data_IF_686925304937
#
_entry.id   IF_686925304937
#
_cell.length_a   1.000
_cell.length_b   1.000
_cell.length_c   1.000
_cell.angle_alpha   90.00
_cell.angle_beta   90.00
_cell.angle_gamma   90.00
#
_symmetry.space_group_name_H-M   'P 1'
#
loop_
_entity.id
_entity.type
_entity.pdbx_description
1 polymer ?
#
# COMPACT_ATOMS: atom_id res chain seq x y z
N UNK A 1 -22.64 10.33 3.58
CA UNK A 1 -21.07 10.30 3.19
C UNK A 1 -20.50 9.37 4.35
N UNK A 2 -19.92 8.21 3.39
CA UNK A 2 -19.43 7.53 5.05
C UNK A 2 -18.10 8.12 5.39
N UNK A 3 -17.37 8.22 6.56
CA UNK A 3 -16.69 9.02 7.26
C UNK A 3 -14.96 8.32 6.76
N UNK A 4 -14.20 9.09 6.40
CA UNK A 4 -12.60 8.57 5.73
C UNK A 4 -12.05 8.29 7.06
N UNK A 5 -11.47 6.74 6.77
CA UNK A 5 -10.76 6.21 7.52
C UNK A 5 -9.46 6.30 7.52
N UNK A 6 -8.40 7.00 8.40
CA UNK A 6 -6.60 6.49 7.68
C UNK A 6 -6.11 5.54 9.43
N UNK A 7 -5.38 4.94 8.69
CA UNK A 7 -4.67 3.87 8.90
C UNK A 7 -3.61 3.73 8.15
N UNK A 8 -2.55 2.62 9.30
CA UNK A 8 -1.19 3.12 9.22
C UNK A 8 -0.59 4.03 9.11
N UNK A 9 -0.64 4.77 9.73
CA UNK A 9 -0.52 6.71 10.09
C UNK A 9 0.93 6.47 9.93
N UNK A 10 1.90 7.37 9.91
CA UNK A 10 3.18 7.81 9.70
C UNK A 10 3.03 9.47 9.96
N UNK A 11 3.13 9.52 11.30
CA UNK A 11 3.43 10.89 12.04
C UNK A 11 4.66 11.47 11.28
N UNK A 12 5.63 10.64 11.40
CA UNK A 12 7.14 11.20 11.28
C UNK A 12 6.99 11.66 9.37
N UNK A 13 6.55 11.27 8.85
CA UNK A 13 6.14 11.28 6.86
C UNK A 13 5.06 12.12 6.72
N UNK A 14 4.12 12.69 7.89
CA UNK A 14 3.23 12.97 7.39
C UNK A 14 1.94 11.91 6.35
N UNK A 15 1.75 11.09 6.65
CA UNK A 15 1.15 10.12 5.57
C UNK A 15 0.41 9.36 6.40
N UNK A 16 -0.62 8.65 5.68
CA UNK A 16 -1.58 7.19 6.18
C UNK A 16 -1.48 6.32 4.54
N UNK A 17 -0.47 5.08 5.90
CA UNK A 17 -0.56 4.34 4.76
C UNK A 17 -1.47 3.63 3.43
N UNK A 18 -2.92 3.69 4.48
CA UNK A 18 -4.32 3.52 3.95
C UNK A 18 -4.80 4.42 4.29
N UNK A 19 -6.36 4.58 2.94
CA UNK A 19 -7.22 5.44 3.18
C UNK A 19 -8.50 4.95 2.72
N UNK A 20 -9.42 4.52 3.47
CA UNK A 20 -10.92 4.06 3.17
C UNK A 20 -11.66 5.34 2.59
N UNK A 21 -12.24 5.14 1.74
CA UNK A 21 -13.32 6.31 1.51
C UNK A 21 -14.54 5.65 0.51
N UNK A 22 -15.21 5.54 1.20
CA UNK A 22 -16.96 4.71 0.70
C UNK A 22 -16.39 2.97 0.41
N UNK A 23 -16.46 3.42 -0.88
CA UNK A 23 -16.18 1.66 -1.30
C UNK A 23 -14.70 1.73 -2.40
N UNK A 24 -14.33 2.77 -2.09
CA UNK A 24 -12.21 3.08 -2.23
C UNK A 24 -11.72 3.07 -1.47
N UNK A 25 -10.16 2.34 -1.89
CA UNK A 25 -9.41 2.31 -0.82
C UNK A 25 -7.92 2.79 -2.06
N UNK A 26 -7.40 3.66 -1.12
CA UNK A 26 -6.15 4.28 -1.41
C UNK A 26 -4.85 3.90 -1.02
N UNK A 27 -4.12 3.08 -1.33
CA UNK A 27 -3.04 2.73 -0.57
C UNK A 27 -1.92 3.91 -0.79
N UNK A 28 -0.86 3.82 0.25
CA UNK A 28 0.45 4.36 -0.12
C UNK A 28 1.09 3.90 -0.48
N UNK A 29 2.76 4.42 -0.81
CA UNK A 29 3.76 3.86 -2.23
C UNK A 29 4.16 2.82 -0.92
N UNK A 30 4.08 1.32 -1.75
CA UNK A 30 4.61 0.18 -0.74
C UNK A 30 6.08 -0.06 -1.43
N UNK A 31 7.07 0.10 -0.86
CA UNK A 31 8.85 -0.54 -0.77
C UNK A 31 8.74 -2.05 0.46
N UNK A 32 9.46 -2.76 0.00
CA UNK A 32 10.18 -3.99 0.77
C UNK A 32 11.82 -4.01 -0.09
N UNK A 33 12.25 -4.84 1.10
CA UNK A 33 13.34 -5.56 0.42
C UNK A 33 14.93 -4.74 0.26
N UNK A 34 14.61 -3.40 0.01
CA UNK A 34 15.34 -2.51 0.01
C UNK A 34 17.18 -2.63 0.44
N UNK A 35 17.77 -2.63 -1.15
CA UNK A 35 18.98 -2.89 -1.01
C UNK A 35 19.03 -4.10 -1.18
N UNK A 36 18.40 -5.05 -1.81
CA UNK A 36 18.44 -6.25 -2.34
C UNK A 36 17.84 -6.02 -3.95
N UNK A 37 18.53 -7.16 -5.26
CA UNK A 37 17.85 -7.55 -6.82
C UNK A 37 16.34 -6.96 -6.50
N UNK A 38 16.53 -6.02 -8.08
CA UNK A 38 15.33 -6.40 -8.23
C UNK A 38 13.94 -6.74 -8.52
N UNK A 39 13.94 -8.00 -8.03
CA UNK A 39 12.81 -9.04 -8.62
C UNK A 39 12.80 -9.25 -6.86
N UNK A 40 13.37 -8.84 -5.61
CA UNK A 40 13.55 -9.01 -4.40
C UNK A 40 12.98 -8.21 -4.08
N UNK A 41 12.99 -6.49 -4.62
CA UNK A 41 12.50 -5.35 -4.13
C UNK A 41 10.63 -5.43 -4.49
N UNK A 42 10.37 -5.61 -5.67
CA UNK A 42 9.26 -5.98 -6.18
C UNK A 42 8.53 -6.71 -5.11
N UNK A 43 8.91 -7.85 -5.27
CA UNK A 43 8.41 -8.62 -4.22
C UNK A 43 7.85 -8.04 -2.93
N UNK A 44 9.06 -7.73 -2.18
CA UNK A 44 8.76 -7.32 -0.71
C UNK A 44 8.02 -5.75 -0.81
N UNK A 45 8.10 -5.25 -2.22
CA UNK A 45 6.94 -4.21 -2.47
C UNK A 45 5.06 -4.91 -2.50
N UNK A 46 5.06 -5.94 -3.17
CA UNK A 46 3.65 -6.65 -2.88
C UNK A 46 3.27 -7.28 -1.60
N UNK A 47 4.85 -7.81 -0.94
CA UNK A 47 4.19 -8.49 0.20
C UNK A 47 4.01 -7.08 1.46
N UNK A 48 4.46 -6.00 1.09
CA UNK A 48 3.98 -4.98 1.80
C UNK A 48 2.70 -3.86 1.61
N UNK A 49 2.30 -4.31 0.42
CA UNK A 49 0.84 -3.93 -0.07
C UNK A 49 -0.03 -5.19 0.44
N UNK A 50 0.12 -6.24 0.14
CA UNK A 50 -0.67 -7.35 0.99
C UNK A 50 -0.77 -7.15 1.97
N UNK A 51 0.16 -6.97 3.17
CA UNK A 51 -0.08 -6.86 4.54
C UNK A 51 -0.66 -5.24 4.95
N UNK A 52 -1.09 -4.35 4.20
CA UNK A 52 -1.86 -3.47 4.37
C UNK A 52 -3.44 -3.39 3.81
N UNK A 53 -3.47 -4.09 2.77
CA UNK A 53 -4.93 -5.10 2.34
C UNK A 53 -5.30 -6.05 3.35
N UNK A 54 -4.44 -6.74 3.98
CA UNK A 54 -4.89 -7.77 4.98
C UNK A 54 -5.48 -7.28 5.72
N UNK A 55 -4.84 -6.11 6.79
CA UNK A 55 -5.12 -4.98 7.58
C UNK A 55 -6.57 -4.67 7.55
N UNK A 56 -7.01 -4.74 6.78
CA UNK A 56 -8.53 -4.01 6.05
C UNK A 56 -9.36 -4.99 6.28
N UNK A 57 -8.70 -6.22 5.89
CA UNK A 57 -9.57 -7.58 5.35
C UNK A 57 -9.96 -7.42 3.54
N UNK A 58 -9.06 -7.00 3.13
CA UNK A 58 -8.73 -7.40 1.52
C UNK A 58 -7.84 -8.05 1.03
N UNK A 59 -7.83 -8.15 0.01
CA UNK A 59 -6.49 -9.11 -0.93
C UNK A 59 -6.21 -8.71 -2.12
N UNK A 60 -5.14 -8.80 -2.42
CA UNK A 60 -4.75 -8.28 -3.99
C UNK A 60 -5.87 -8.59 -5.01
N UNK A 61 -7.09 -9.60 -5.07
CA UNK A 61 -7.75 -9.45 -5.67
C UNK A 61 -8.74 -8.29 -5.87
N UNK A 62 -8.93 -7.22 -4.85
CA UNK A 62 -9.38 -6.34 -4.37
C UNK A 62 -8.73 -5.07 -4.89
N UNK A 63 -7.82 -5.33 -5.61
CA UNK A 63 -6.62 -4.11 -6.49
C UNK A 63 -6.94 -4.22 -7.95
N UNK A 64 -7.75 -2.82 -8.31
CA UNK A 64 -8.31 -2.53 -9.73
C UNK A 64 -7.23 -1.35 -10.14
N UNK A 65 -5.91 -0.54 -9.42
CA UNK A 65 -4.76 -0.04 -10.50
C UNK A 65 -4.17 -0.10 -9.37
N UNK A 66 -2.61 -0.17 -10.22
CA UNK A 66 -1.23 0.26 -9.95
C UNK A 66 -0.82 1.05 -10.31
N UNK A 67 0.14 1.94 -10.02
CA UNK A 67 1.20 2.79 -10.28
C UNK A 67 2.87 2.19 -9.61
N UNK A 68 2.95 1.78 -10.84
CA UNK A 68 4.68 1.02 -10.58
C UNK A 68 5.73 1.76 -10.99
N UNK A 69 6.62 2.33 -9.87
CA UNK A 69 7.10 3.39 -10.15
C UNK A 69 8.86 2.77 -10.11
N UNK A 70 9.33 2.93 -11.32
CA UNK A 70 10.69 2.16 -11.47
C UNK A 70 11.96 3.47 -11.31
N UNK A 71 13.01 3.27 -11.30
CA UNK A 71 14.23 3.82 -10.78
C UNK A 71 14.86 4.18 -12.91
N UNK A 72 15.11 3.46 -13.06
CA UNK A 72 15.35 3.03 -14.40
C UNK A 72 14.10 3.25 -15.58
#
# INVERSE_FOLDING_TARGET
>A
MREIIRSDVSEEWAHSGIVEAGDFVFINYCVGNIGQPIENQINGAFDHLTRRLESIGLTLESVVKMDCLFRD
#
